data_IF_079795142489
#
_entry.id   IF_079795142489
#
_cell.length_a   1.000
_cell.length_b   1.000
_cell.length_c   1.000
_cell.angle_alpha   90.00
_cell.angle_beta   90.00
_cell.angle_gamma   90.00
#
_symmetry.space_group_name_H-M   'P 1'
#
loop_
_entity.id
_entity.type
_entity.pdbx_description
1 polymer ?
#
# COMPACT_ATOMS: atom_id res chain seq x y z
N UNK A 1 1.02 9.54 -17.64
CA UNK A 1 0.31 8.16 -17.25
C UNK A 1 -0.61 8.29 -16.52
N UNK A 2 -1.97 7.79 -16.36
CA UNK A 2 -2.93 7.92 -15.36
C UNK A 2 -2.91 6.80 -14.36
N UNK A 3 -2.17 7.60 -13.42
CA UNK A 3 -2.07 6.64 -11.93
C UNK A 3 -3.25 6.62 -11.34
N UNK A 4 -4.08 5.89 -11.75
CA UNK A 4 -5.51 5.80 -11.50
C UNK A 4 -5.69 6.45 -10.06
N UNK A 5 -6.32 7.31 -9.32
CA UNK A 5 -6.59 7.97 -8.12
C UNK A 5 -7.05 7.13 -6.76
N UNK A 6 -7.93 5.99 -7.68
CA UNK A 6 -8.78 5.06 -7.19
C UNK A 6 -8.11 3.58 -7.96
N UNK A 7 -8.47 3.00 -6.39
CA UNK A 7 -7.80 1.70 -6.94
C UNK A 7 -8.87 0.37 -5.92
N UNK A 8 -9.86 -0.38 -7.06
CA UNK A 8 -10.67 -1.22 -6.08
C UNK A 8 -10.27 -2.56 -6.16
N UNK A 9 -9.91 -3.49 -4.75
CA UNK A 9 -9.92 -4.63 -4.92
C UNK A 9 -10.55 -5.31 -3.93
N UNK A 10 -11.11 -6.38 -3.92
CA UNK A 10 -12.25 -7.08 -2.99
C UNK A 10 -12.61 -6.27 -1.99
N UNK A 11 -13.79 -5.61 -2.93
CA UNK A 11 -14.54 -4.53 -1.91
C UNK A 11 -13.91 -3.24 -0.74
N UNK A 12 -12.45 -3.65 -1.13
CA UNK A 12 -11.41 -1.77 -0.52
C UNK A 12 -10.93 -1.10 -1.76
N UNK A 13 -11.65 0.24 -1.39
CA UNK A 13 -11.24 1.61 -2.37
C UNK A 13 -9.89 2.17 -1.42
N UNK A 14 -9.00 1.89 -2.40
CA UNK A 14 -7.70 2.92 -2.00
C UNK A 14 -7.67 4.51 -2.75
N UNK A 15 -7.69 5.16 -1.95
CA UNK A 15 -7.66 6.32 -2.57
C UNK A 15 -6.16 6.90 -2.38
N UNK A 16 -5.23 7.58 -3.30
CA UNK A 16 -3.63 7.01 -3.18
C UNK A 16 -3.94 8.87 -2.85
N UNK A 17 -4.42 9.82 -3.34
CA UNK A 17 -4.50 11.75 -2.71
C UNK A 17 -4.93 11.48 -1.30
N UNK A 18 -5.74 10.93 -1.13
CA UNK A 18 -5.76 11.09 0.50
C UNK A 18 -5.13 10.01 1.21
N UNK A 19 -4.51 9.08 0.72
CA UNK A 19 -3.77 8.01 1.41
C UNK A 19 -4.94 7.03 2.59
N UNK A 20 -6.09 6.64 1.82
CA UNK A 20 -6.95 5.92 2.25
C UNK A 20 -7.34 4.96 2.36
N UNK A 21 -7.80 3.77 2.83
CA UNK A 21 -8.61 2.15 2.39
C UNK A 21 -9.71 2.51 3.18
N UNK A 22 -10.90 2.50 2.35
CA UNK A 22 -12.39 2.24 2.92
C UNK A 22 -12.52 0.56 2.45
N UNK A 23 -13.52 -0.13 3.07
CA UNK A 23 -14.23 -0.87 2.92
C UNK A 23 -15.65 -1.17 3.67
N UNK A 24 -16.36 -1.33 3.41
CA UNK A 24 -17.89 -0.98 3.81
C UNK A 24 -18.63 -0.03 4.35
N UNK A 25 -17.88 1.26 4.07
CA UNK A 25 -18.70 2.26 4.69
C UNK A 25 -17.12 2.80 6.00
N UNK A 26 -16.04 1.91 6.14
CA UNK A 26 -14.97 2.27 7.96
C UNK A 26 -13.66 2.44 6.70
N UNK A 27 -13.23 3.81 6.81
CA UNK A 27 -12.37 4.10 6.15
C UNK A 27 -10.65 4.76 6.90
N UNK A 28 -9.79 4.00 6.97
CA UNK A 28 -8.21 4.19 7.58
C UNK A 28 -7.43 4.86 6.89
N UNK A 29 -6.36 5.85 7.66
CA UNK A 29 -5.36 6.65 7.06
C UNK A 29 -4.11 5.50 6.93
N UNK A 30 -3.29 5.75 5.75
CA UNK A 30 -2.37 5.16 5.59
C UNK A 30 -1.40 6.14 5.96
N UNK A 31 0.19 5.86 6.38
CA UNK A 31 1.24 6.95 6.06
C UNK A 31 1.47 6.80 4.71
N UNK A 32 2.46 7.87 4.45
CA UNK A 32 2.64 8.07 2.73
C UNK A 32 3.19 6.84 2.13
N UNK A 33 4.08 6.22 3.32
CA UNK A 33 5.03 4.82 2.91
C UNK A 33 4.21 3.63 2.86
N UNK A 34 3.21 3.81 3.51
CA UNK A 34 2.47 2.66 3.11
C UNK A 34 1.18 2.62 2.58
N UNK A 35 1.31 3.59 1.32
CA UNK A 35 0.64 4.16 0.52
C UNK A 35 1.00 4.16 -0.66
N UNK A 36 2.65 4.73 -1.01
CA UNK A 36 3.40 4.59 -1.77
C UNK A 36 3.55 2.81 -2.11
N UNK A 37 3.91 1.67 -1.11
CA UNK A 37 4.14 0.57 -1.29
C UNK A 37 2.72 -0.05 -1.97
N UNK A 38 1.71 0.16 -1.40
CA UNK A 38 0.41 -0.47 -1.79
C UNK A 38 0.00 -0.09 -3.28
N UNK A 39 0.31 1.53 -3.80
CA UNK A 39 0.17 1.81 -5.09
C UNK A 39 0.97 0.32 -5.83
N UNK A 40 2.31 0.28 -5.80
CA UNK A 40 3.21 -0.33 -6.56
C UNK A 40 2.70 -1.74 -6.55
N UNK A 41 1.81 -2.33 -5.76
CA UNK A 41 1.96 -3.67 -5.02
C UNK A 41 0.36 -3.94 -6.08
N UNK A 42 -0.71 -2.72 -6.36
CA UNK A 42 -1.70 -2.78 -7.12
C UNK A 42 -1.06 -2.66 -8.63
N UNK A 43 -0.72 -1.71 -8.79
CA UNK A 43 0.45 -1.17 -10.26
C UNK A 43 1.02 -2.68 -10.79
N UNK A 44 1.17 -4.03 -10.06
CA UNK A 44 1.72 -4.91 -10.46
C UNK A 44 0.59 -6.23 -11.08
N UNK A 45 -1.04 -5.88 -10.96
CA UNK A 45 -1.58 -6.81 -12.23
C UNK A 45 -1.45 -7.92 -11.73
N UNK A 46 -1.76 -8.32 -10.51
CA UNK A 46 -1.11 -9.76 -9.95
C UNK A 46 0.25 -10.60 -10.12
N UNK A 47 1.04 -9.41 -10.68
CA UNK A 47 2.53 -10.13 -10.39
C UNK A 47 3.13 -9.72 -8.94
N UNK A 48 3.94 -10.62 -8.80
CA UNK A 48 5.41 -10.62 -7.80
C UNK A 48 6.42 -9.37 -8.02
N UNK A 49 5.72 -8.85 -6.84
CA UNK A 49 6.24 -7.19 -7.08
C UNK A 49 7.72 -7.88 -5.83
N UNK A 50 8.98 -7.46 -6.75
CA UNK A 50 10.16 -7.80 -5.60
C UNK A 50 10.35 -6.98 -4.81
N UNK A 51 11.48 -7.33 -3.47
CA UNK A 51 11.53 -6.82 -2.34
C UNK A 51 12.26 -5.40 -2.78
N UNK A 52 13.14 -5.87 -3.59
CA UNK A 52 14.36 -4.89 -3.87
C UNK A 52 13.58 -3.66 -5.03
N UNK A 53 12.85 -4.00 -5.98
CA UNK A 53 11.76 -3.26 -6.41
C UNK A 53 11.24 -2.02 -5.65
N UNK A 54 10.48 -3.03 -4.36
CA UNK A 54 9.97 -1.48 -3.28
C UNK A 54 10.92 -1.12 -2.92
N UNK A 55 11.66 -1.43 -2.81
CA UNK A 55 13.34 -0.37 -1.99
C UNK A 55 13.59 0.88 -2.97
N UNK A 56 13.91 0.30 -4.33
CA UNK A 56 14.13 1.15 -5.02
C UNK A 56 13.33 2.31 -5.43
N UNK A 57 12.28 2.05 -5.26
CA UNK A 57 10.97 3.13 -5.53
C UNK A 57 10.40 4.00 -4.71
N UNK A 58 10.46 3.32 -2.92
CA UNK A 58 10.14 3.75 -2.12
C UNK A 58 11.12 4.66 -1.63
N UNK A 59 12.32 3.97 -0.96
CA UNK A 59 13.73 4.66 -0.30
C UNK A 59 14.57 4.86 -1.29
N UNK A 60 14.64 5.59 -2.27
CA UNK A 60 15.67 5.57 -3.44
C UNK A 60 16.78 6.18 -2.65
N UNK A 61 18.00 5.68 -3.10
CA UNK A 61 18.91 5.68 -2.81
C UNK A 61 19.55 5.88 -0.96
N UNK A 62 18.63 4.46 0.03
CA UNK A 62 18.48 4.25 1.18
C UNK A 62 19.09 3.37 1.42
N UNK A 63 20.00 2.94 1.71
CA UNK A 63 21.13 1.62 2.19
C UNK A 63 20.14 1.20 3.45
N UNK A 64 20.06 -0.64 3.78
CA UNK A 64 19.28 -0.44 4.84
C UNK A 64 18.11 -0.42 5.06
N UNK A 65 16.76 -0.11 4.27
CA UNK A 65 15.39 0.52 4.34
C UNK A 65 15.12 -1.30 4.37
N UNK A 66 15.64 -1.97 4.73
CA UNK A 66 14.82 -3.23 4.64
C UNK A 66 14.06 -3.81 5.93
N UNK A 67 14.33 -3.42 7.04
CA UNK A 67 13.07 -2.97 8.38
C UNK A 67 12.61 -2.33 8.24
N UNK A 68 12.54 -0.92 7.35
CA UNK A 68 11.27 -0.45 7.00
C UNK A 68 10.33 -0.56 6.68
N UNK A 69 10.48 -1.49 5.30
CA UNK A 69 9.59 -1.94 4.24
C UNK A 69 8.90 -3.28 4.91
N UNK A 70 9.78 -3.70 5.59
CA UNK A 70 9.11 -4.91 6.91
C UNK A 70 7.70 -4.20 7.74
N UNK A 71 8.27 -3.30 8.36
CA UNK A 71 7.26 -2.69 9.27
C UNK A 71 6.21 -2.18 8.24
N UNK A 72 6.79 -1.62 7.10
CA UNK A 72 5.35 -1.07 6.58
C UNK A 72 4.12 -2.19 5.86
N UNK A 73 5.01 -3.18 5.65
CA UNK A 73 4.28 -4.13 5.45
C UNK A 73 3.45 -4.86 6.05
N UNK A 74 4.12 -4.75 7.50
CA UNK A 74 2.97 -4.98 8.59
C UNK A 74 1.89 -3.95 8.69
N UNK A 75 2.09 -2.83 8.69
CA UNK A 75 1.17 -1.79 9.22
C UNK A 75 0.11 -1.84 8.50
N UNK A 76 0.53 -2.13 6.87
CA UNK A 76 -0.23 -2.35 5.96
C UNK A 76 -1.26 -3.55 6.18
N UNK A 77 -0.90 -5.05 6.45
CA UNK A 77 -1.58 -5.91 7.02
C UNK A 77 -2.73 -5.53 7.86
N UNK A 78 -2.00 -5.15 9.31
CA UNK A 78 -2.75 -4.55 10.18
C UNK A 78 -4.12 -3.46 9.94
N UNK A 79 -3.95 -2.69 9.18
CA UNK A 79 -5.10 -1.86 8.33
C UNK A 79 -5.83 -2.51 7.72
N UNK A 80 -5.70 -3.23 6.72
CA UNK A 80 -6.46 -3.98 6.04
C UNK A 80 -7.69 -4.94 6.97
N UNK A 81 -6.56 -5.83 7.67
CA UNK A 81 -7.47 -6.74 8.96
C UNK A 81 -8.51 -5.94 9.83
N UNK A 82 -8.36 -4.69 9.91
CA UNK A 82 -9.05 -3.52 10.64
C UNK A 82 -10.00 -3.12 10.17
N UNK A 83 -10.24 -3.19 8.67
CA UNK A 83 -10.99 -3.73 8.02
C UNK A 83 -11.86 -4.46 7.61
N UNK A 84 -12.04 -5.69 7.85
CA UNK A 84 -11.89 -6.46 7.48
C UNK A 84 -13.99 -6.95 8.92
N UNK A 85 -14.73 -7.45 8.92
CA UNK A 85 -15.65 -7.69 9.53
C UNK A 85 -14.98 -8.92 10.36
N UNK A 86 -15.57 -9.04 11.87
CA UNK A 86 -15.45 -10.18 12.44
C UNK A 86 -16.28 -10.94 12.60
#
# INVERSE_FOLDING_TARGET
MDASVYFELNGFTFNRVENTIEKSGAVVKLTNKVSEVLALLLNANDGVVTRDKLLEEVWPQRFGADESLSRVISDLRKKLESLEPV
#
